data_IF_537783267076
#
_entry.id   IF_537783267076
#
_cell.length_a   1.000
_cell.length_b   1.000
_cell.length_c   1.000
_cell.angle_alpha   90.00
_cell.angle_beta   90.00
_cell.angle_gamma   90.00
#
_symmetry.space_group_name_H-M   'P 1'
#
loop_
_entity.id
_entity.type
_entity.pdbx_description
1 polymer ?
#
# COMPACT_ATOMS: atom_id res chain seq x y z
N UNK A 1 1.79 -6.70 6.66
CA UNK A 1 0.77 -7.88 5.72
C UNK A 1 0.37 -7.66 4.04
N UNK A 2 -0.87 -6.94 4.11
CA UNK A 2 -1.90 -7.29 3.04
C UNK A 2 -0.76 -6.73 1.69
N UNK A 3 0.17 -5.83 2.21
CA UNK A 3 0.72 -4.63 0.48
C UNK A 3 2.07 -5.43 0.81
N UNK A 4 2.72 -6.22 1.97
CA UNK A 4 4.29 -6.30 1.84
C UNK A 4 4.65 -5.04 2.56
N UNK A 5 6.22 -5.10 2.79
CA UNK A 5 6.68 -4.27 3.75
C UNK A 5 7.14 -2.76 3.06
N UNK A 6 7.74 -1.98 3.38
CA UNK A 6 7.82 -0.43 2.34
C UNK A 6 6.84 0.28 2.53
N UNK A 7 5.63 0.40 3.21
CA UNK A 7 4.09 1.35 2.99
C UNK A 7 4.66 2.49 2.87
N UNK A 8 5.73 3.59 3.04
CA UNK A 8 6.02 4.88 2.74
C UNK A 8 6.48 4.72 1.27
N UNK A 9 6.85 3.91 0.50
CA UNK A 9 7.01 4.00 -0.97
C UNK A 9 5.99 3.34 -1.97
N UNK A 10 4.76 3.19 -1.14
CA UNK A 10 3.65 3.06 -1.87
C UNK A 10 2.47 4.41 -2.54
N UNK A 11 2.22 4.21 -3.68
CA UNK A 11 1.42 5.38 -3.97
C UNK A 11 0.04 4.88 -4.40
N UNK A 12 -1.35 5.56 -4.38
CA UNK A 12 -2.06 5.13 -5.26
C UNK A 12 -2.71 6.69 -6.24
N UNK A 13 -2.98 6.09 -7.55
CA UNK A 13 -3.15 6.71 -8.49
C UNK A 13 -4.75 7.42 -8.20
N UNK A 14 -4.93 8.65 -8.65
CA UNK A 14 -6.04 9.72 -8.50
C UNK A 14 -7.14 9.11 -9.32
N UNK A 15 -7.38 8.77 -10.21
CA UNK A 15 -7.57 7.83 -11.15
C UNK A 15 -8.39 6.24 -10.52
N UNK A 16 -7.70 6.17 -9.78
CA UNK A 16 -7.67 4.49 -9.40
C UNK A 16 -9.02 4.14 -9.23
N UNK A 17 -9.38 3.15 -9.88
CA UNK A 17 -10.41 2.28 -9.71
C UNK A 17 -10.72 1.31 -8.38
N UNK A 18 -11.69 1.87 -7.43
CA UNK A 18 -11.87 1.02 -5.97
C UNK A 18 -12.62 0.42 -6.25
N UNK A 19 -12.40 -0.88 -5.88
CA UNK A 19 -13.64 -2.30 -5.49
C UNK A 19 -13.56 -2.38 -4.29
N UNK A 20 -14.86 -2.22 -3.61
CA UNK A 20 -15.20 -2.87 -2.19
C UNK A 20 -15.25 -4.30 -1.98
N UNK A 21 -15.27 -5.25 -1.39
CA UNK A 21 -15.42 -6.84 -1.26
C UNK A 21 -15.68 -7.04 0.28
N UNK A 22 -17.08 -7.64 0.36
CA UNK A 22 -17.38 -8.31 2.27
C UNK A 22 -16.82 -9.53 1.56
N UNK A 23 -15.86 -9.77 3.41
CA UNK A 23 -15.14 -10.49 3.60
C UNK A 23 -15.86 -10.77 5.12
N UNK A 24 -16.65 -11.44 4.94
CA UNK A 24 -17.45 -12.09 6.18
C UNK A 24 -16.11 -13.17 6.80
N UNK A 25 -15.28 -13.60 6.52
CA UNK A 25 -14.41 -14.23 6.71
C UNK A 25 -12.97 -14.32 7.67
N UNK A 26 -13.26 -12.70 7.35
CA UNK A 26 -11.79 -12.41 7.72
C UNK A 26 -12.17 -11.11 8.76
N UNK A 27 -11.35 -10.96 9.76
CA UNK A 27 -11.87 -10.14 10.94
C UNK A 27 -13.22 -9.91 11.23
N UNK A 28 -13.40 -10.82 11.60
CA UNK A 28 -15.05 -10.76 12.86
C UNK A 28 -16.40 -10.16 11.38
N UNK A 29 -15.66 -10.26 10.22
CA UNK A 29 -16.48 -9.47 9.30
C UNK A 29 -16.36 -7.87 8.67
N UNK A 30 -15.76 -8.17 7.53
CA UNK A 30 -15.16 -6.68 7.34
C UNK A 30 -15.19 -6.17 5.85
N UNK A 31 -15.28 -5.11 5.67
CA UNK A 31 -15.46 -4.66 4.01
C UNK A 31 -13.65 -4.49 3.79
N UNK A 32 -13.01 -5.08 2.83
CA UNK A 32 -11.92 -4.77 2.09
C UNK A 32 -12.32 -4.24 0.73
N UNK A 33 -11.39 -2.61 0.85
CA UNK A 33 -11.16 -1.89 -0.74
C UNK A 33 -9.89 -2.77 -1.50
N UNK A 34 -10.12 -2.98 -2.90
CA UNK A 34 -9.12 -3.55 -3.45
C UNK A 34 -8.95 -2.41 -4.64
N UNK A 35 -7.27 -1.73 -4.97
CA UNK A 35 -7.46 -1.28 -6.36
C UNK A 35 -5.55 -1.57 -6.54
N UNK A 36 -5.53 -1.34 -7.89
CA UNK A 36 -3.99 -0.66 -8.47
C UNK A 36 -3.62 0.49 -7.77
N UNK A 37 -2.46 -0.21 -7.43
CA UNK A 37 -1.82 1.18 -7.13
C UNK A 37 0.04 0.94 -7.86
N UNK A 38 0.71 1.75 -7.02
CA UNK A 38 2.71 1.76 -7.79
C UNK A 38 3.05 1.77 -6.44
N UNK A 39 4.19 0.93 -6.36
CA UNK A 39 5.44 0.60 -5.39
C UNK A 39 6.76 1.57 -6.10
N UNK A 40 6.98 2.18 -5.38
CA UNK A 40 8.94 2.93 -5.60
C UNK A 40 9.44 1.29 -5.93
N UNK A 41 10.28 1.07 -6.89
CA UNK A 41 11.79 0.20 -6.62
C UNK A 41 12.94 1.40 -6.67
N UNK A 42 13.07 1.06 -5.48
CA UNK A 42 14.87 1.47 -5.29
C UNK A 42 15.22 0.20 -5.58
N UNK A 43 16.28 0.23 -6.82
CA UNK A 43 17.50 -1.03 -6.86
C UNK A 43 18.43 -0.95 -5.89
N UNK A 44 18.63 -0.22 -4.76
CA UNK A 44 19.70 0.18 -4.18
C UNK A 44 20.79 1.26 -4.87
N UNK A 45 20.35 2.37 -4.21
CA UNK A 45 21.31 3.43 -4.25
C UNK A 45 22.53 2.99 -3.76
N UNK A 46 23.85 3.15 -4.08
CA UNK A 46 25.07 3.14 -3.62
C UNK A 46 24.92 4.09 -2.36
N UNK A 47 24.33 4.85 -2.64
CA UNK A 47 24.70 6.39 -1.63
C UNK A 47 23.45 6.76 -1.01
N UNK A 48 23.16 7.22 -0.07
CA UNK A 48 21.79 7.59 0.90
C UNK A 48 21.28 8.45 0.44
N UNK A 49 22.10 9.27 -0.47
CA UNK A 49 21.21 10.80 -0.88
C UNK A 49 21.55 11.15 -2.25
N UNK A 50 21.19 11.57 -3.16
CA UNK A 50 21.06 11.87 -4.40
C UNK A 50 20.51 12.98 -4.60
N UNK A 51 21.30 13.96 -5.90
CA UNK A 51 20.24 15.09 -6.27
C UNK A 51 20.03 14.22 -7.32
N UNK A 52 20.11 13.19 -7.95
CA UNK A 52 19.40 12.75 -9.53
C UNK A 52 18.80 11.29 -9.04
N UNK A 53 17.63 11.45 -8.30
CA UNK A 53 17.10 9.75 -8.32
C UNK A 53 16.60 9.88 -9.29
N UNK A 54 16.67 8.34 -9.56
CA UNK A 54 15.79 7.70 -10.74
C UNK A 54 14.94 6.87 -10.30
N UNK A 55 13.52 7.39 -9.98
CA UNK A 55 12.59 6.92 -9.30
C UNK A 55 11.58 5.71 -10.21
N UNK A 56 11.84 4.16 -9.87
CA UNK A 56 11.09 3.63 -10.97
C UNK A 56 10.33 3.33 -10.35
N UNK A 57 8.79 2.89 -11.04
CA UNK A 57 7.52 2.37 -9.96
C UNK A 57 7.10 1.11 -11.07
N UNK A 58 6.64 0.23 -9.57
CA UNK A 58 6.02 -1.25 -10.08
C UNK A 58 4.29 -1.10 -9.89
N UNK A 59 3.58 -1.58 -10.93
CA UNK A 59 2.44 -1.68 -10.58
C UNK A 59 1.95 -3.13 -9.71
N UNK A 60 1.47 -2.24 -8.23
CA UNK A 60 1.36 -3.64 -7.33
C UNK A 60 -0.60 -3.34 -7.66
N UNK A 61 -0.78 -4.66 -7.05
CA UNK A 61 -2.39 -4.73 -5.84
C UNK A 61 -2.68 -4.07 -4.55
N UNK A 62 -3.35 -3.88 -4.11
CA UNK A 62 -3.19 -2.89 -3.00
C UNK A 62 -4.61 -3.22 -2.41
N UNK A 63 -4.55 -3.42 -0.98
CA UNK A 63 -5.74 -3.76 -0.01
C UNK A 63 -5.63 -3.08 1.18
N UNK A 64 -6.72 -2.81 1.10
CA UNK A 64 -7.10 -1.83 2.27
C UNK A 64 -8.40 -2.16 3.59
N UNK A 65 -8.14 -2.41 4.54
CA UNK A 65 -8.97 -3.01 5.87
C UNK A 65 -9.47 -1.83 6.33
N UNK A 66 -10.26 -1.78 7.40
CA UNK A 66 -10.66 -0.59 8.40
C UNK A 66 -9.97 -0.49 9.61
N UNK A 67 -9.77 0.79 9.63
CA UNK A 67 -8.56 1.42 10.63
C UNK A 67 -8.52 0.49 11.61
N UNK A 68 -9.67 0.59 11.98
CA UNK A 68 -9.81 -0.50 13.66
C UNK A 68 -9.43 -1.57 13.89
N UNK A 69 -9.47 -2.62 12.93
CA UNK A 69 -9.42 -3.84 12.42
C UNK A 69 -7.84 -4.12 12.19
N UNK A 70 -6.51 -3.52 12.11
CA UNK A 70 -5.42 -3.50 12.16
C UNK A 70 -4.72 -4.06 13.55
N UNK A 71 -3.97 -4.06 13.76
CA UNK A 71 -3.00 -5.07 14.41
C UNK A 71 -3.47 -6.24 15.42
N UNK A 72 -4.50 -6.80 14.62
CA UNK A 72 -5.47 -7.91 14.82
C UNK A 72 -4.96 -9.46 14.47
N UNK A 73 -3.83 -9.18 13.57
CA UNK A 73 -3.18 -10.18 12.38
C UNK A 73 -1.48 -10.28 13.01
N UNK A 74 -0.82 -9.81 13.91
CA UNK A 74 0.30 -10.09 14.23
C UNK A 74 1.12 -8.83 13.63
N UNK A 75 1.93 -8.18 13.98
CA UNK A 75 3.03 -7.23 14.01
C UNK A 75 3.54 -6.92 12.64
N UNK A 76 2.91 -6.13 12.06
CA UNK A 76 3.34 -5.64 10.46
C UNK A 76 2.72 -3.85 10.35
N UNK A 77 3.47 -3.38 9.49
CA UNK A 77 3.54 -1.85 8.88
C UNK A 77 2.03 -1.52 8.56
N UNK A 78 1.94 -0.34 8.87
CA UNK A 78 0.61 0.47 8.60
C UNK A 78 0.81 1.69 8.50
N UNK A 79 -0.24 2.31 7.82
CA UNK A 79 -0.27 3.88 7.28
C UNK A 79 -1.67 4.14 6.47
N UNK A 80 -2.28 5.15 7.05
CA UNK A 80 -3.51 5.23 7.17
C UNK A 80 -3.38 6.29 5.78
N UNK A 81 -2.37 7.27 5.68
CA UNK A 81 -2.29 8.34 4.55
C UNK A 81 -1.12 7.64 3.65
N UNK A 82 -2.03 7.55 2.40
CA UNK A 82 -0.54 6.98 1.63
C UNK A 82 -0.39 7.62 0.31
N UNK A 83 0.66 8.22 -0.62
CA UNK A 83 1.35 8.99 -1.43
C UNK A 83 0.30 8.84 -2.63
N UNK A 84 -0.24 9.69 -3.06
CA UNK A 84 -1.10 10.34 -3.94
C UNK A 84 -0.19 10.80 -5.13
N UNK A 85 -0.78 9.70 -6.23
CA UNK A 85 -0.11 9.91 -7.63
C UNK A 85 -0.77 10.67 -8.62
N UNK A 86 -0.41 11.68 -9.55
CA UNK A 86 -0.91 12.16 -11.00
C UNK A 86 -0.59 11.07 -11.87
#
# INVERSE_FOLDING_TARGET
MDNGAGLQQVYLPVDSKLKVVDRPDKLEGIKEIYTEGFKLVNKGAENLYTAKPDYKFKKIPLIFIPYYAWANRGENEMTVWVHEKN
#
